data_IF_500616400901
#
_entry.id   IF_500616400901
#
_cell.length_a   1.000
_cell.length_b   1.000
_cell.length_c   1.000
_cell.angle_alpha   90.00
_cell.angle_beta   90.00
_cell.angle_gamma   90.00
#
_symmetry.space_group_name_H-M   'P 1'
#
loop_
_entity.id
_entity.type
_entity.pdbx_description
1 polymer ?
#
# COMPACT_ATOMS: atom_id res chain seq x y z
N UNK A 1 -9.84 8.38 -16.54
CA UNK A 1 -10.63 9.24 -15.84
C UNK A 1 -11.10 10.71 -16.45
N UNK A 2 -11.69 11.04 -16.93
CA UNK A 2 -12.02 12.53 -17.31
C UNK A 2 -12.90 13.11 -16.32
N UNK A 3 -12.25 13.87 -16.22
CA UNK A 3 -12.22 15.24 -15.28
C UNK A 3 -12.66 16.67 -16.34
N UNK A 4 -14.26 16.50 -15.82
CA UNK A 4 -14.79 17.61 -16.52
C UNK A 4 -14.63 19.25 -15.55
N UNK A 5 -13.75 19.49 -15.93
CA UNK A 5 -13.63 21.22 -15.55
C UNK A 5 -14.73 21.65 -16.01
N UNK A 6 -15.15 22.72 -14.41
CA UNK A 6 -16.60 23.11 -14.02
C UNK A 6 -16.70 24.80 -15.71
N UNK A 7 -15.00 24.48 -16.07
CA UNK A 7 -14.83 25.97 -17.26
C UNK A 7 -15.10 24.96 -18.32
N UNK A 8 -15.70 23.45 -18.75
CA UNK A 8 -15.92 23.06 -20.02
C UNK A 8 -17.42 23.59 -20.22
N UNK A 9 -18.06 23.97 -19.27
CA UNK A 9 -19.30 24.15 -19.49
C UNK A 9 -19.65 24.81 -20.70
N UNK A 10 -19.79 24.85 -21.68
CA UNK A 10 -20.39 25.71 -23.01
C UNK A 10 -22.09 26.50 -22.18
N UNK A 11 -22.03 27.87 -22.31
CA UNK A 11 -22.87 28.67 -22.02
C UNK A 11 -24.21 28.37 -23.19
N UNK A 12 -25.65 27.50 -23.54
CA UNK A 12 -25.55 27.62 -24.11
C UNK A 12 -26.72 29.04 -23.88
N UNK A 13 -26.19 30.05 -25.23
CA UNK A 13 -27.15 31.16 -25.33
C UNK A 13 -28.58 30.86 -26.18
N UNK A 14 -29.90 31.25 -25.33
CA UNK A 14 -30.64 31.77 -26.09
C UNK A 14 -31.09 33.24 -26.14
N UNK A 15 -30.79 34.25 -26.90
CA UNK A 15 -31.00 35.57 -27.36
C UNK A 15 -31.07 35.76 -25.74
N UNK A 16 -31.34 35.70 -24.75
CA UNK A 16 -31.29 36.29 -23.74
C UNK A 16 -30.13 36.52 -22.63
N UNK A 17 -30.15 37.90 -21.81
CA UNK A 17 -28.54 37.63 -20.95
C UNK A 17 -28.76 36.38 -19.96
N UNK A 18 -27.23 35.57 -19.93
CA UNK A 18 -27.25 34.73 -19.05
C UNK A 18 -27.77 35.61 -17.60
N UNK A 19 -28.44 34.80 -16.67
CA UNK A 19 -28.71 34.50 -15.43
C UNK A 19 -28.37 33.25 -14.50
N UNK A 20 -27.49 33.38 -13.68
CA UNK A 20 -27.75 32.25 -12.61
C UNK A 20 -28.74 32.42 -11.99
N UNK A 21 -29.32 31.03 -12.58
CA UNK A 21 -30.56 30.22 -11.86
C UNK A 21 -30.45 29.84 -9.92
N UNK A 22 -29.20 28.96 -10.32
CA UNK A 22 -29.39 28.20 -9.30
C UNK A 22 -27.81 27.38 -8.94
N UNK A 23 -27.32 27.27 -7.88
CA UNK A 23 -25.85 26.20 -7.65
C UNK A 23 -26.66 24.98 -7.46
N UNK A 24 -25.79 24.29 -8.94
CA UNK A 24 -25.69 22.98 -8.32
C UNK A 24 -24.44 22.64 -7.97
N UNK A 25 -25.00 21.36 -7.20
CA UNK A 25 -23.95 20.82 -6.10
C UNK A 25 -23.18 19.96 -6.82
N UNK A 26 -22.23 20.54 -7.55
CA UNK A 26 -20.87 19.38 -8.28
C UNK A 26 -20.27 18.76 -7.15
N UNK A 27 -20.01 17.50 -7.55
CA UNK A 27 -18.93 16.46 -6.88
C UNK A 27 -18.32 15.79 -7.49
N UNK A 28 -17.26 14.76 -7.02
CA UNK A 28 -16.36 13.72 -8.02
C UNK A 28 -17.28 12.31 -7.58
N UNK A 29 -18.16 11.53 -8.30
CA UNK A 29 -18.58 10.10 -7.84
C UNK A 29 -17.70 9.27 -8.22
N UNK A 30 -17.10 8.54 -7.47
CA UNK A 30 -16.62 7.46 -7.70
C UNK A 30 -17.01 6.31 -7.99
N UNK A 31 -16.51 5.64 -8.95
CA UNK A 31 -17.16 4.22 -9.79
C UNK A 31 -16.10 3.43 -10.01
N UNK A 32 -16.21 2.33 -9.41
CA UNK A 32 -15.61 0.87 -9.64
C UNK A 32 -16.37 -0.01 -10.26
N UNK A 33 -16.18 -0.32 -11.24
CA UNK A 33 -16.76 -1.51 -12.04
C UNK A 33 -18.26 -1.16 -12.35
N UNK A 34 -19.28 -1.77 -11.45
CA UNK A 34 -20.42 -1.45 -11.49
C UNK A 34 -20.64 -0.39 -10.00
N UNK A 35 -19.95 -0.07 -9.22
CA UNK A 35 -20.74 0.08 -8.06
C UNK A 35 -20.27 1.96 -8.11
N UNK A 36 -21.38 2.47 -7.99
CA UNK A 36 -21.32 3.48 -8.11
C UNK A 36 -21.43 4.26 -6.61
N UNK A 37 -20.53 5.17 -6.59
CA UNK A 37 -20.56 5.89 -5.06
C UNK A 37 -20.48 4.83 -3.64
N UNK A 38 -19.61 3.54 -3.84
CA UNK A 38 -19.62 2.83 -2.33
C UNK A 38 -18.60 2.81 -2.21
N UNK A 39 -17.30 3.28 -2.93
CA UNK A 39 -16.12 3.09 -2.39
C UNK A 39 -15.45 3.69 -1.14
N UNK A 40 -15.08 3.09 0.29
CA UNK A 40 -14.61 3.65 1.04
C UNK A 40 -13.22 4.85 0.76
N UNK A 41 -13.12 5.53 1.58
CA UNK A 41 -12.12 6.70 1.29
C UNK A 41 -10.56 5.96 1.51
N UNK A 42 -10.65 5.35 2.36
CA UNK A 42 -9.59 4.69 2.31
C UNK A 42 -8.82 3.25 1.55
N UNK A 43 -9.65 2.77 0.39
CA UNK A 43 -9.15 1.91 -0.88
C UNK A 43 -8.93 2.86 -1.61
N UNK A 44 -9.22 4.01 -1.72
CA UNK A 44 -9.34 5.05 -2.69
C UNK A 44 -7.72 5.46 -2.46
N UNK A 45 -7.64 5.86 -1.06
CA UNK A 45 -6.31 6.41 -0.26
C UNK A 45 -4.72 5.13 -0.63
N UNK A 46 -5.53 4.21 -0.64
CA UNK A 46 -4.27 2.91 -0.39
C UNK A 46 -4.03 2.94 -2.14
N UNK A 47 -5.29 3.02 -3.26
CA UNK A 47 -4.96 2.80 -4.66
C UNK A 47 -4.27 4.52 -5.26
N UNK A 48 -4.36 5.26 -4.85
CA UNK A 48 -3.51 6.47 -5.03
C UNK A 48 -1.87 6.12 -4.54
N UNK A 49 -1.54 5.83 -3.32
CA UNK A 49 -0.34 5.34 -3.06
C UNK A 49 0.04 4.39 -3.92
N UNK A 50 -0.44 3.19 -4.23
CA UNK A 50 0.18 2.12 -5.03
C UNK A 50 0.43 2.62 -6.44
N UNK A 51 -0.42 3.88 -6.98
CA UNK A 51 -0.59 4.58 -8.26
C UNK A 51 0.84 5.72 -8.36
N UNK A 52 1.01 5.79 -6.48
CA UNK A 52 1.94 7.45 -7.63
C UNK A 52 3.22 6.42 -6.63
N UNK A 53 3.17 6.23 -5.69
CA UNK A 53 4.83 5.37 -4.85
C UNK A 53 5.49 4.46 -5.45
N UNK A 54 3.95 3.30 -5.95
CA UNK A 54 4.64 1.63 -5.95
C UNK A 54 4.76 1.28 -4.43
N UNK A 55 5.14 -0.08 -5.04
CA UNK A 55 4.96 -1.67 -3.93
C UNK A 55 6.11 -1.78 -3.82
N UNK A 56 7.16 -2.13 -2.47
CA UNK A 56 7.58 -2.88 -1.87
C UNK A 56 7.48 -4.45 -1.35
N UNK A 57 7.21 -5.35 -2.14
CA UNK A 57 7.47 -6.52 -1.13
C UNK A 57 8.66 -6.88 -0.49
N UNK A 58 8.27 -7.36 0.56
CA UNK A 58 9.55 -8.27 1.64
C UNK A 58 9.22 -9.79 2.03
N UNK A 59 9.35 -10.52 1.42
CA UNK A 59 9.20 -11.76 2.11
C UNK A 59 10.05 -12.71 3.18
N UNK A 60 9.60 -12.99 3.81
CA UNK A 60 10.76 -13.73 4.89
C UNK A 60 10.01 -14.79 5.53
N UNK A 61 10.47 -15.76 5.36
CA UNK A 61 10.24 -17.33 6.03
C UNK A 61 11.06 -17.88 7.49
N UNK A 62 10.67 -18.01 8.52
CA UNK A 62 11.55 -18.46 9.85
C UNK A 62 10.76 -19.12 10.69
N UNK A 63 12.19 -19.81 10.83
CA UNK A 63 11.66 -21.02 11.80
C UNK A 63 10.48 -20.77 12.90
N UNK A 64 10.45 -21.97 13.78
CA UNK A 64 9.85 -21.72 15.17
C UNK A 64 10.45 -20.92 16.25
N UNK A 65 11.96 -20.86 15.98
CA UNK A 65 12.79 -19.77 17.14
C UNK A 65 12.98 -18.59 16.14
N UNK A 66 12.47 -18.45 15.20
CA UNK A 66 12.56 -17.00 14.58
C UNK A 66 13.93 -16.76 13.67
N UNK A 67 14.95 -17.89 13.23
CA UNK A 67 15.94 -17.94 12.55
C UNK A 67 15.10 -17.76 11.07
N UNK A 68 15.97 -17.09 10.14
CA UNK A 68 15.85 -16.94 9.00
C UNK A 68 15.67 -18.46 8.28
N UNK A 69 14.88 -19.04 7.78
CA UNK A 69 14.91 -19.88 6.70
C UNK A 69 15.45 -20.31 5.23
N UNK A 70 15.58 -18.97 4.98
CA UNK A 70 15.77 -18.48 3.54
C UNK A 70 16.15 -17.27 3.37
N UNK A 71 16.94 -16.58 2.44
CA UNK A 71 17.65 -15.00 2.89
C UNK A 71 16.03 -14.24 2.27
N UNK A 72 16.06 -13.38 2.53
CA UNK A 72 14.83 -12.35 2.45
C UNK A 72 14.62 -12.10 0.92
N UNK A 73 13.66 -12.36 0.46
CA UNK A 73 13.41 -11.74 -0.79
C UNK A 73 12.53 -10.81 -0.95
N UNK A 74 13.02 -9.90 -1.42
CA UNK A 74 12.89 -8.20 -2.09
C UNK A 74 12.44 -8.15 -3.48
N UNK A 75 10.85 -7.58 -3.57
CA UNK A 75 10.73 -7.28 -5.16
C UNK A 75 10.06 -5.65 -4.72
N UNK A 76 9.93 -5.06 -6.08
CA UNK A 76 9.33 -3.54 -6.20
C UNK A 76 8.42 -3.56 -7.47
N UNK A 77 7.83 -3.01 -7.39
CA UNK A 77 7.14 -2.61 -8.70
C UNK A 77 6.77 -1.25 -8.43
N UNK A 78 6.75 0.13 -8.94
CA UNK A 78 6.94 1.21 -9.23
C UNK A 78 7.54 1.76 -8.24
N UNK A 79 7.98 1.68 -7.45
CA UNK A 79 9.24 2.35 -6.89
C UNK A 79 9.71 2.96 -7.84
N UNK A 80 10.16 4.56 -7.74
CA UNK A 80 11.27 4.81 -8.30
C UNK A 80 12.59 5.04 -7.16
N UNK A 81 13.91 4.93 -7.22
CA UNK A 81 14.69 4.99 -6.72
C UNK A 81 16.07 5.43 -7.47
N UNK A 82 16.62 6.33 -6.82
CA UNK A 82 17.40 7.74 -8.17
C UNK A 82 18.79 7.15 -8.05
N UNK A 83 19.12 6.76 -6.83
CA UNK A 83 20.67 6.30 -6.75
C UNK A 83 20.65 5.01 -7.03
N UNK A 84 22.14 4.27 -6.62
CA UNK A 84 21.87 3.17 -6.99
C UNK A 84 21.59 1.92 -5.72
N UNK A 85 20.55 1.73 -7.09
CA UNK A 85 19.65 0.81 -7.14
C UNK A 85 20.11 -0.68 -5.57
N UNK A 86 20.98 -1.31 -5.90
CA UNK A 86 22.04 -2.19 -5.36
C UNK A 86 21.98 -1.51 -3.92
N UNK A 87 22.78 -0.41 -3.83
CA UNK A 87 23.04 0.21 -2.13
C UNK A 87 22.01 0.28 -1.52
N UNK A 88 20.95 0.87 -2.41
CA UNK A 88 19.48 1.12 -1.46
C UNK A 88 18.93 -0.13 -0.29
N UNK A 89 18.89 -1.66 -1.54
CA UNK A 89 18.51 -2.84 -1.47
C UNK A 89 18.92 -3.39 -0.42
N UNK A 90 20.35 -3.37 -0.62
CA UNK A 90 21.18 -4.02 0.54
C UNK A 90 20.92 -3.77 2.00
N UNK A 91 20.84 -1.47 2.00
CA UNK A 91 20.09 -1.38 3.37
C UNK A 91 18.93 -1.73 3.50
N UNK A 92 18.14 -1.62 3.11
CA UNK A 92 16.43 -1.77 2.75
C UNK A 92 16.66 -3.60 3.67
N UNK A 93 17.29 -4.68 2.92
CA UNK A 93 17.73 -5.74 3.08
C UNK A 93 18.62 -6.07 5.25
N UNK A 94 19.42 -5.42 5.60
CA UNK A 94 20.27 -4.99 6.43
C UNK A 94 19.36 -4.76 7.57
N UNK A 95 18.55 -3.75 7.33
CA UNK A 95 17.07 -2.91 7.72
C UNK A 95 16.08 -3.72 8.68
N UNK A 96 15.53 -4.96 7.40
CA UNK A 96 14.77 -6.15 7.86
C UNK A 96 15.18 -6.99 8.81
N UNK A 97 16.62 -7.02 8.12
CA UNK A 97 17.35 -8.22 8.74
C UNK A 97 17.40 -7.87 10.60
N UNK A 98 17.57 -6.56 10.75
CA UNK A 98 17.71 -6.08 12.12
C UNK A 98 16.95 -6.80 13.27
N UNK A 99 15.68 -6.22 12.57
CA UNK A 99 14.56 -6.27 13.13
C UNK A 99 14.24 -8.03 13.90
N UNK A 100 14.22 -8.57 12.21
CA UNK A 100 14.56 -10.31 12.54
C UNK A 100 15.60 -10.63 13.70
N UNK A 101 16.21 -10.01 13.94
CA UNK A 101 17.66 -10.84 15.16
C UNK A 101 16.87 -10.40 16.55
N UNK A 102 16.06 -9.12 16.20
CA UNK A 102 15.17 -9.40 17.51
C UNK A 102 14.47 -9.27 18.38
N UNK A 103 14.01 -10.59 17.18
CA UNK A 103 12.69 -11.96 17.22
C UNK A 103 13.67 -13.37 17.44
N UNK A 104 14.67 -13.41 16.97
CA UNK A 104 15.28 -14.47 17.55
C UNK A 104 15.48 -15.13 18.45
N UNK A 105 15.14 -16.33 18.96
CA UNK A 105 14.43 -17.15 20.29
C UNK A 105 13.33 -16.51 21.37
N UNK A 106 12.68 -16.02 20.93
CA UNK A 106 11.61 -15.28 21.60
C UNK A 106 10.18 -16.70 21.59
N UNK A 107 10.32 -16.88 22.97
CA UNK A 107 9.13 -17.97 23.07
C UNK A 107 7.69 -17.93 22.50
N UNK A 108 6.99 -16.44 21.67
CA UNK A 108 6.34 -16.50 21.01
C UNK A 108 6.65 -15.61 19.91
N UNK A 109 6.64 -16.18 18.81
CA UNK A 109 7.32 -14.76 17.36
C UNK A 109 5.39 -14.91 17.22
N UNK A 110 5.11 -13.49 16.84
CA UNK A 110 4.11 -13.01 16.34
C UNK A 110 4.48 -12.59 14.78
N UNK A 111 4.13 -12.96 13.47
CA UNK A 111 4.30 -12.79 12.07
C UNK A 111 3.76 -11.34 12.37
N UNK A 112 2.68 -10.42 13.06
CA UNK A 112 2.31 -9.22 12.46
C UNK A 112 2.81 -8.27 13.42
N UNK A 113 4.09 -8.61 14.60
CA UNK A 113 4.64 -7.87 14.87
C UNK A 113 5.61 -7.70 14.20
N UNK A 114 6.32 -8.57 13.91
CA UNK A 114 7.67 -8.71 12.88
C UNK A 114 7.31 -8.12 12.02
N UNK A 115 6.59 -8.21 11.28
CA UNK A 115 5.47 -7.41 9.98
C UNK A 115 5.83 -5.95 10.39
N UNK A 116 5.18 -5.68 11.03
CA UNK A 116 5.26 -4.32 11.94
C UNK A 116 6.35 -3.34 11.63
N UNK A 117 7.70 -4.18 12.44
CA UNK A 117 9.02 -3.81 13.12
C UNK A 117 9.55 -3.90 11.57
N UNK A 118 9.14 -4.71 10.90
CA UNK A 118 10.12 -4.71 9.02
C UNK A 118 9.70 -3.29 8.25
N UNK A 119 8.00 -2.90 8.81
CA UNK A 119 7.85 -1.86 7.81
C UNK A 119 7.96 -0.51 8.10
N UNK A 120 8.37 -0.46 9.55
CA UNK A 120 8.48 0.66 10.06
C UNK A 120 10.03 1.24 9.44
N UNK A 121 10.97 0.18 9.99
CA UNK A 121 12.31 0.30 9.76
C UNK A 121 12.70 0.22 8.30
N UNK A 122 11.97 -0.52 7.47
CA UNK A 122 12.15 -0.12 6.26
C UNK A 122 11.84 1.20 5.45
N UNK A 123 10.75 2.04 5.80
CA UNK A 123 10.16 3.12 5.36
C UNK A 123 10.82 3.73 5.87
N UNK A 124 11.83 4.10 7.01
CA UNK A 124 12.90 5.16 7.58
C UNK A 124 13.87 5.10 6.39
N UNK A 125 14.24 3.78 6.30
CA UNK A 125 15.24 3.79 4.96
C UNK A 125 14.33 4.23 3.72
N UNK A 126 13.36 4.19 2.92
CA UNK A 126 13.02 4.57 1.99
C UNK A 126 13.09 5.75 1.58
N UNK A 127 12.73 6.71 3.15
CA UNK A 127 12.61 8.23 3.31
C UNK A 127 13.86 9.28 2.88
N UNK A 128 15.02 8.49 3.51
CA UNK A 128 15.90 8.92 3.67
C UNK A 128 16.80 8.62 2.19
N UNK A 129 16.80 8.08 1.64
CA UNK A 129 17.34 7.64 0.09
C UNK A 129 16.61 7.53 -1.31
N UNK A 130 15.15 7.80 -0.97
CA UNK A 130 14.60 7.99 -2.16
C UNK A 130 13.13 9.16 -2.27
N UNK A 131 13.58 9.75 -1.37
CA UNK A 131 11.93 10.80 -1.07
C UNK A 131 10.71 9.79 -1.40
N UNK A 132 10.60 8.39 -1.34
CA UNK A 132 9.76 7.74 -2.05
C UNK A 132 8.68 7.41 -0.90
N UNK A 133 7.40 7.03 -1.27
CA UNK A 133 6.61 6.94 0.10
C UNK A 133 6.22 5.49 -0.27
N UNK A 134 6.31 4.73 -0.83
CA UNK A 134 6.50 3.06 -1.20
C UNK A 134 5.64 2.46 0.03
N UNK A 135 4.57 1.91 -0.70
CA UNK A 135 3.41 0.64 0.04
C UNK A 135 5.24 0.08 0.38
N UNK A 136 5.19 -0.33 1.52
CA UNK A 136 6.05 -1.58 2.16
C UNK A 136 4.71 -2.72 2.53
N UNK A 137 5.10 -3.90 1.88
CA UNK A 137 4.20 -4.55 1.95
C UNK A 137 5.05 -6.40 2.77
N UNK A 138 5.46 -6.29 4.26
CA UNK A 138 6.72 -7.64 4.29
C UNK A 138 5.41 -8.87 4.50
N UNK A 139 6.21 -9.62 4.17
CA UNK A 139 5.24 -11.11 3.87
C UNK A 139 6.15 -11.95 5.26
N UNK A 140 5.33 -12.12 6.12
CA UNK A 140 6.67 -13.08 7.36
C UNK A 140 5.62 -14.42 7.04
N UNK A 141 6.36 -15.39 7.11
CA UNK A 141 6.05 -16.81 7.46
C UNK A 141 6.59 -17.34 8.57
N UNK A 142 5.88 -18.28 9.23
CA UNK A 142 6.64 -18.85 10.31
C UNK A 142 6.41 -20.36 10.65
N UNK A 143 7.55 -21.07 10.30
CA UNK A 143 7.67 -23.00 9.69
C UNK A 143 6.77 -23.18 11.47
N UNK A 144 5.87 -24.52 11.09
CA UNK A 144 5.24 -25.23 12.05
C UNK A 144 4.15 -24.16 12.88
N UNK A 145 3.66 -23.08 12.05
CA UNK A 145 2.72 -22.52 12.88
C UNK A 145 1.59 -22.68 11.67
N UNK A 146 0.17 -23.48 11.76
CA UNK A 146 -0.52 -23.27 10.81
C UNK A 146 -0.83 -21.66 10.80
N UNK A 147 -0.92 -20.94 9.65
CA UNK A 147 -1.23 -19.55 9.37
C UNK A 147 -3.04 -19.84 9.53
N UNK A 148 -3.73 -19.79 10.67
CA UNK A 148 -4.70 -18.94 11.20
C UNK A 148 -5.04 -18.65 9.95
N UNK A 149 -5.30 -18.68 8.86
CA UNK A 149 -5.97 -18.02 7.73
C UNK A 149 -7.36 -17.88 8.12
N UNK A 150 -7.72 -17.45 8.07
CA UNK A 150 -9.35 -16.87 9.09
C UNK A 150 -10.05 -16.69 7.28
N UNK A 151 -10.65 -17.93 7.64
CA UNK A 151 -11.63 -18.06 6.11
C UNK A 151 -12.99 -17.55 6.07
N UNK A 152 -13.34 -16.12 7.38
CA UNK A 152 -13.82 -15.21 7.42
C UNK A 152 -13.97 -13.67 6.40
N UNK A 153 -12.81 -14.01 5.58
CA UNK A 153 -12.75 -13.21 4.29
C UNK A 153 -13.64 -13.56 2.80
N UNK A 154 -13.96 -14.44 3.05
CA UNK A 154 -15.08 -15.00 1.52
C UNK A 154 -15.95 -14.87 2.16
N UNK A 155 -16.84 -14.24 3.49
CA UNK A 155 -18.21 -15.00 3.73
C UNK A 155 -18.67 -13.42 3.97
N UNK A 156 -18.15 -12.16 3.69
CA UNK A 156 -18.75 -11.38 3.89
C UNK A 156 -18.89 -10.41 3.29
N UNK A 157 -18.47 -11.13 1.68
CA UNK A 157 -18.97 -9.64 0.66
C UNK A 157 -19.67 -10.29 -0.69
N UNK A 158 -20.65 -11.66 -0.19
CA UNK A 158 -21.53 -11.61 -1.08
C UNK A 158 -22.94 -11.73 -0.34
N UNK A 159 -23.75 -11.40 0.48
CA UNK A 159 -25.04 -10.45 0.72
C UNK A 159 -24.76 -9.30 0.83
#
# INVERSE_FOLDING_TARGET
IYTLSLHDALPIYELAKPRLKDHVQSGAVLVDGNAVGGLKSTVMKERRDLAEDGVLVIAAALDSRGGLMAPLALETQGVFISDDRKRVFDEIRAAAERVLKEFVGAPNIDAEAVARGIRSRVRDVLRRRSSSYAVVLPIVSIAGRESSTDETWLEKEFF
#
